data_IF_062633241559
#
_entry.id   IF_062633241559
#
_cell.length_a   1.000
_cell.length_b   1.000
_cell.length_c   1.000
_cell.angle_alpha   90.00
_cell.angle_beta   90.00
_cell.angle_gamma   90.00
#
_symmetry.space_group_name_H-M   'P 1'
#
loop_
_entity.id
_entity.type
_entity.pdbx_description
1 polymer ?
#
# COMPACT_ATOMS: atom_id res chain seq x y z
N UNK A 1 26.67 -2.04 1.75
CA UNK A 1 25.99 -0.70 1.63
C UNK A 1 25.41 -0.18 2.86
N UNK A 2 25.63 1.35 3.05
CA UNK A 2 25.07 2.09 4.68
C UNK A 2 23.76 2.18 3.85
N UNK A 3 22.39 1.62 4.68
CA UNK A 3 20.97 2.16 4.18
C UNK A 3 21.24 3.31 5.07
N UNK A 4 20.27 4.31 4.45
CA UNK A 4 19.76 5.44 4.94
C UNK A 4 18.97 5.57 6.01
N UNK A 5 18.63 6.17 7.51
CA UNK A 5 17.71 5.89 8.33
C UNK A 5 16.91 6.69 7.90
N UNK A 6 15.86 5.98 7.88
CA UNK A 6 14.39 6.47 7.41
C UNK A 6 13.47 6.38 8.57
N UNK A 7 12.34 7.40 8.79
CA UNK A 7 11.42 7.37 9.26
C UNK A 7 10.47 5.70 9.94
N UNK A 8 10.99 5.52 11.08
CA UNK A 8 9.74 4.22 10.83
C UNK A 8 8.50 3.83 11.10
N UNK A 9 8.07 3.19 10.64
CA UNK A 9 6.53 3.38 10.54
C UNK A 9 6.03 1.91 11.26
N UNK A 10 4.38 1.47 11.74
CA UNK A 10 4.17 0.09 11.86
C UNK A 10 2.90 -0.02 11.25
N UNK A 11 3.08 -1.33 10.20
CA UNK A 11 2.09 -2.47 9.59
C UNK A 11 1.83 -3.55 11.36
N UNK A 12 0.45 -3.30 11.46
CA UNK A 12 0.34 -4.02 12.61
C UNK A 12 1.53 -3.91 13.72
N UNK A 13 2.22 -5.66 13.46
CA UNK A 13 3.16 -5.67 14.74
C UNK A 13 4.32 -5.53 14.24
N UNK A 14 4.65 -5.31 12.81
CA UNK A 14 5.69 -4.92 11.97
C UNK A 14 5.97 -3.52 11.39
N UNK A 15 6.94 -3.43 12.47
CA UNK A 15 8.11 -1.83 11.87
C UNK A 15 8.87 -2.10 10.67
N UNK A 16 8.44 -1.02 9.81
CA UNK A 16 9.43 -0.79 8.29
C UNK A 16 10.23 0.21 8.80
N UNK A 17 11.38 0.25 8.37
CA UNK A 17 12.06 1.62 8.34
C UNK A 17 13.24 1.13 9.32
N UNK A 18 13.93 3.15 9.88
CA UNK A 18 14.53 3.04 10.68
C UNK A 18 15.85 1.59 10.74
N UNK A 19 16.01 1.50 12.23
CA UNK A 19 16.59 0.04 12.38
C UNK A 19 16.25 -1.28 12.31
N UNK A 20 15.07 -1.14 11.81
CA UNK A 20 14.47 -2.74 11.59
C UNK A 20 14.76 -3.11 10.61
N UNK A 21 14.46 -4.91 11.36
CA UNK A 21 14.63 -5.62 9.99
C UNK A 21 14.24 -5.48 8.56
N UNK A 22 15.18 -5.87 7.89
CA UNK A 22 13.92 -6.16 5.98
C UNK A 22 12.92 -6.67 6.21
N UNK A 23 11.66 -6.17 6.04
CA UNK A 23 10.60 -7.04 6.40
C UNK A 23 10.44 -7.69 4.79
N UNK A 24 9.75 -9.37 5.01
CA UNK A 24 9.29 -9.69 3.48
C UNK A 24 7.70 -9.65 3.58
N UNK A 25 7.48 -8.70 2.37
CA UNK A 25 5.74 -8.85 2.19
C UNK A 25 5.68 -9.40 0.25
N UNK A 26 4.47 -10.47 0.76
CA UNK A 26 3.83 -10.92 -0.55
C UNK A 26 2.72 -10.35 -0.74
N UNK A 27 2.14 -10.55 -1.76
CA UNK A 27 0.41 -10.43 -2.18
C UNK A 27 -0.43 -11.65 -2.43
N UNK A 28 -1.28 -11.78 -2.14
CA UNK A 28 -2.40 -13.41 -2.50
C UNK A 28 -2.52 -12.32 -3.93
N UNK A 29 -3.04 -13.94 -5.03
CA UNK A 29 -3.11 -13.66 -6.43
C UNK A 29 -4.68 -14.09 -6.42
N UNK A 30 -5.43 -14.80 -5.05
CA UNK A 30 -6.82 -15.36 -5.18
C UNK A 30 -7.90 -13.94 -5.40
N UNK A 31 -9.18 -14.22 -5.46
CA UNK A 31 -10.11 -12.95 -5.35
C UNK A 31 -10.18 -12.53 -3.71
N UNK A 32 -10.02 -11.38 -3.18
CA UNK A 32 -9.87 -11.43 -1.65
C UNK A 32 -11.34 -11.95 -1.45
N UNK A 33 -12.19 -11.79 -1.75
CA UNK A 33 -14.06 -12.56 -1.94
C UNK A 33 -14.14 -14.00 -1.42
N UNK A 34 -12.84 -14.81 -2.17
CA UNK A 34 -12.78 -16.24 -2.27
C UNK A 34 -11.90 -16.39 -0.69
N UNK A 35 -12.77 -15.95 0.32
CA UNK A 35 -12.06 -16.20 1.94
C UNK A 35 -11.00 -17.20 2.01
N UNK A 36 -11.68 -18.37 1.94
CA UNK A 36 -10.93 -19.58 2.08
C UNK A 36 -9.78 -19.93 1.65
N UNK A 37 -9.77 -19.90 0.00
CA UNK A 37 -8.25 -19.80 -0.85
C UNK A 37 -7.77 -18.62 -0.21
N UNK A 38 -7.97 -17.39 -0.27
CA UNK A 38 -7.03 -16.47 -0.02
C UNK A 38 -6.42 -17.10 1.77
N UNK A 39 -6.93 -17.59 2.63
CA UNK A 39 -6.98 -18.21 3.68
C UNK A 39 -5.50 -18.59 3.56
N UNK A 40 -5.81 -19.65 2.82
CA UNK A 40 -4.69 -20.93 2.49
C UNK A 40 -3.53 -19.88 2.26
N UNK A 41 -3.58 -19.50 1.12
CA UNK A 41 -1.95 -18.59 0.66
C UNK A 41 -1.56 -18.08 1.35
N UNK A 42 -1.65 -16.84 2.37
CA UNK A 42 -1.56 -16.37 3.57
C UNK A 42 -0.86 -17.48 4.36
N UNK A 43 -1.26 -18.67 4.49
CA UNK A 43 -0.76 -19.35 5.51
C UNK A 43 0.31 -20.37 4.61
N UNK A 44 0.52 -20.38 3.65
CA UNK A 44 1.33 -20.94 2.64
C UNK A 44 2.63 -19.47 2.86
N UNK A 45 2.21 -18.46 3.07
CA UNK A 45 3.07 -17.27 2.65
C UNK A 45 3.83 -16.65 4.04
N UNK A 46 3.20 -17.43 5.32
CA UNK A 46 3.71 -17.33 6.66
C UNK A 46 4.56 -18.28 6.65
N UNK A 47 3.87 -19.61 6.78
CA UNK A 47 4.88 -20.60 6.77
C UNK A 47 6.21 -20.26 5.96
N UNK A 48 6.50 -19.84 4.47
CA UNK A 48 7.48 -19.18 3.98
C UNK A 48 8.20 -18.13 4.11
N UNK A 49 7.66 -17.60 5.52
CA UNK A 49 8.48 -16.72 6.23
C UNK A 49 8.38 -15.15 5.93
N UNK A 50 7.02 -14.69 5.16
CA UNK A 50 6.96 -13.62 5.04
C UNK A 50 6.09 -12.99 6.50
N UNK A 51 6.57 -11.64 6.50
CA UNK A 51 5.97 -10.78 7.58
C UNK A 51 5.13 -10.35 7.29
N UNK A 52 4.41 -9.76 6.08
CA UNK A 52 3.22 -9.12 6.04
C UNK A 52 2.37 -9.68 4.69
N UNK A 53 1.87 -9.80 4.51
CA UNK A 53 0.92 -9.95 2.66
C UNK A 53 -0.04 -8.50 3.01
N UNK A 54 -0.42 -8.78 1.57
CA UNK A 54 -1.20 -7.92 0.28
C UNK A 54 -2.19 -8.23 -0.26
N UNK A 55 -3.56 -7.68 -0.06
CA UNK A 55 -4.97 -8.30 -0.58
C UNK A 55 -5.50 -7.34 -1.39
N UNK A 56 -5.87 -7.75 -2.98
CA UNK A 56 -6.31 -6.20 -3.64
C UNK A 56 -7.73 -6.35 -2.85
N UNK A 57 -8.27 -5.51 -3.57
CA UNK A 57 -9.93 -5.04 -3.33
C UNK A 57 -10.38 -3.79 -3.96
N UNK A 58 -11.22 -4.79 -4.84
CA UNK A 58 -12.03 -4.19 -6.07
C UNK A 58 -13.40 -3.79 -6.18
N UNK A 59 -13.82 -4.94 -5.53
CA UNK A 59 -15.87 -4.09 -4.89
C UNK A 59 -15.97 -4.51 -3.54
N UNK A 60 -17.14 -4.30 -3.24
CA UNK A 60 -17.59 -4.70 -1.83
C UNK A 60 -17.47 -5.84 -0.98
N UNK A 61 -18.10 -7.37 -2.12
CA UNK A 61 -17.40 -8.55 -1.77
C UNK A 61 -16.03 -8.76 -1.27
N UNK A 62 -14.92 -8.19 -1.85
CA UNK A 62 -13.66 -8.02 -1.82
C UNK A 62 -13.37 -7.44 0.26
N UNK A 63 -14.25 -6.54 0.12
CA UNK A 63 -14.49 -5.73 1.77
C UNK A 63 -14.69 -6.87 2.70
N UNK A 64 -15.79 -7.31 2.21
CA UNK A 64 -16.45 -8.19 2.96
C UNK A 64 -15.56 -9.62 3.52
N UNK A 65 -15.01 -10.42 1.98
CA UNK A 65 -14.09 -11.21 2.59
C UNK A 65 -12.76 -11.01 2.76
N UNK A 66 -12.41 -9.38 3.10
CA UNK A 66 -11.18 -9.06 3.54
C UNK A 66 -11.21 -8.87 5.03
N UNK A 67 -12.72 -8.40 5.17
CA UNK A 67 -12.87 -8.95 7.01
C UNK A 67 -13.18 -9.92 7.42
N UNK A 68 -13.43 -11.01 7.09
CA UNK A 68 -13.13 -11.95 7.28
C UNK A 68 -11.60 -12.70 7.89
N UNK A 69 -10.94 -12.23 6.31
CA UNK A 69 -9.78 -12.54 6.50
C UNK A 69 -9.19 -12.69 7.59
N UNK A 70 -9.01 -11.29 7.71
CA UNK A 70 -8.32 -10.26 9.17
C UNK A 70 -8.75 -10.76 10.13
N UNK A 71 -9.43 -11.41 10.40
CA UNK A 71 -9.80 -12.02 11.84
C UNK A 71 -9.10 -13.37 11.72
N UNK A 72 -8.61 -13.48 11.21
CA UNK A 72 -8.14 -15.05 11.09
C UNK A 72 -6.66 -15.26 10.47
N UNK A 73 -6.01 -14.37 9.80
CA UNK A 73 -4.60 -13.51 8.99
C UNK A 73 -3.55 -13.86 10.16
N UNK A 74 -2.61 -14.92 10.35
CA UNK A 74 -0.95 -14.72 10.59
C UNK A 74 -0.37 -13.89 10.77
N UNK A 75 -0.50 -13.04 9.71
CA UNK A 75 -0.04 -12.14 8.87
C UNK A 75 -0.91 -10.74 9.26
N UNK A 76 0.25 -9.12 9.38
CA UNK A 76 -1.16 -8.09 9.22
C UNK A 76 -1.04 -7.69 7.31
N UNK A 77 -2.06 -7.42 7.79
CA UNK A 77 -2.44 -7.32 6.05
C UNK A 77 -2.79 -5.69 5.60
N UNK A 78 -2.05 -5.59 4.17
CA UNK A 78 -1.75 -4.23 3.62
C UNK A 78 -3.28 -4.34 2.74
N UNK A 79 -4.20 -3.67 2.81
CA UNK A 79 -5.07 -3.32 1.38
C UNK A 79 -4.76 -2.62 0.66
N UNK A 80 -5.01 -3.52 -0.82
CA UNK A 80 -4.48 -2.40 -1.86
C UNK A 80 -5.78 -2.20 -3.08
N UNK A 81 -5.90 -0.64 -2.39
CA UNK A 81 -7.07 -0.38 -3.28
C UNK A 81 -6.28 0.57 -4.42
N UNK A 82 -7.02 -0.05 -5.82
CA UNK A 82 -6.56 0.84 -7.01
C UNK A 82 -7.45 2.16 -7.28
N UNK A 83 -8.45 2.41 -7.12
CA UNK A 83 -9.91 3.43 -7.77
C UNK A 83 -10.55 3.82 -6.75
N UNK A 84 -11.01 3.36 -6.14
CA UNK A 84 -11.98 3.55 -5.62
C UNK A 84 -11.95 4.49 -4.12
N UNK A 85 -11.83 5.19 -3.67
CA UNK A 85 -11.33 5.70 -2.37
C UNK A 85 -12.29 5.43 -1.21
N UNK A 86 -13.76 5.14 -1.57
CA UNK A 86 -14.36 4.65 -0.55
C UNK A 86 -14.29 3.35 -0.08
N UNK A 87 -13.49 2.59 -0.52
CA UNK A 87 -13.13 1.07 -0.23
C UNK A 87 -11.92 1.70 0.47
N UNK A 88 -11.11 2.52 0.40
CA UNK A 88 -10.01 3.15 1.13
C UNK A 88 -10.41 2.98 2.31
N UNK A 89 -11.60 3.96 2.94
CA UNK A 89 -12.01 4.41 4.25
C UNK A 89 -12.40 3.31 4.83
N UNK A 90 -13.52 2.41 4.01
CA UNK A 90 -14.03 1.11 4.59
C UNK A 90 -13.09 0.39 4.80
N UNK A 91 -11.91 0.27 4.12
CA UNK A 91 -10.63 -1.21 4.66
C UNK A 91 -10.35 -0.38 6.14
N UNK A 92 -10.27 0.81 5.85
CA UNK A 92 -9.46 1.77 7.20
C UNK A 92 -9.91 1.20 8.64
N UNK A 93 -10.94 1.08 8.41
CA UNK A 93 -11.46 0.45 9.52
C UNK A 93 -11.02 -0.98 10.70
N UNK A 94 -10.23 -1.50 9.83
CA UNK A 94 -9.79 -3.14 10.32
C UNK A 94 -8.70 -3.23 9.32
N UNK A 95 -8.17 -3.34 9.13
CA UNK A 95 -6.53 -3.70 8.13
C UNK A 95 -5.45 -3.00 8.60
N UNK A 96 -4.06 -2.76 8.42
CA UNK A 96 -3.17 -2.79 9.76
C UNK A 96 -2.44 -1.83 8.40
N UNK A 97 -2.68 -1.59 7.10
CA UNK A 97 -1.91 -0.45 6.38
C UNK A 97 -3.18 -0.58 5.44
N UNK A 98 -2.83 0.93 4.55
CA UNK A 98 -3.59 0.80 3.08
C UNK A 98 -2.42 1.20 2.05
N UNK A 99 -2.78 0.36 1.02
CA UNK A 99 -2.56 0.59 -0.39
C UNK A 99 -3.02 1.41 -1.20
N UNK A 100 -2.55 2.98 -1.62
CA UNK A 100 -3.31 2.94 -2.93
C UNK A 100 -2.31 3.93 -4.21
N UNK A 101 -2.66 4.21 -4.79
CA UNK A 101 -2.06 5.26 -6.06
C UNK A 101 -2.53 6.54 -5.68
N UNK A 102 -2.25 8.18 -5.21
CA UNK A 102 -3.06 8.83 -5.00
C UNK A 102 -3.73 9.72 -6.23
N UNK A 103 -2.68 9.29 -7.68
CA UNK A 103 -2.78 9.73 -8.99
C UNK A 103 -4.40 9.01 -8.94
N UNK A 104 -4.75 7.90 -8.76
CA UNK A 104 -5.72 6.78 -9.43
C UNK A 104 -6.58 7.14 -8.52
N UNK A 105 -6.86 7.58 -7.39
CA UNK A 105 -7.87 7.58 -6.08
C UNK A 105 -8.95 9.06 -6.53
N UNK A 106 -8.63 10.20 -7.11
CA UNK A 106 -9.04 11.32 -7.29
C UNK A 106 -8.93 12.27 -6.86
N UNK A 107 -9.97 13.22 -6.94
CA UNK A 107 -9.17 14.74 -6.21
C UNK A 107 -8.80 14.43 -4.67
N UNK A 108 -8.25 15.83 -4.38
CA UNK A 108 -7.62 16.47 -2.64
C UNK A 108 -8.75 15.71 -1.90
N UNK A 109 -10.34 15.98 -2.12
CA UNK A 109 -11.18 15.53 -1.20
C UNK A 109 -10.83 14.01 -0.63
N UNK A 110 -10.83 13.04 -2.22
CA UNK A 110 -10.91 11.81 -1.68
C UNK A 110 -9.38 11.39 -0.49
N UNK A 111 -8.46 12.12 -1.33
CA UNK A 111 -7.15 12.04 -0.40
C UNK A 111 -7.03 12.24 0.86
N UNK A 112 -7.95 13.33 1.35
CA UNK A 112 -8.64 13.89 2.73
C UNK A 112 -9.30 12.91 3.00
N UNK A 113 -10.05 12.24 2.66
CA UNK A 113 -11.28 11.56 3.03
C UNK A 113 -10.24 10.27 3.35
N UNK A 114 -9.46 9.57 2.94
CA UNK A 114 -8.54 8.26 3.08
C UNK A 114 -7.30 8.43 4.26
N UNK A 115 -6.63 9.79 3.98
CA UNK A 115 -5.75 9.97 5.43
C UNK A 115 -6.59 10.44 6.77
N UNK A 116 -7.89 11.08 6.49
CA UNK A 116 -8.87 10.94 7.70
C UNK A 116 -9.30 9.43 8.10
N UNK A 117 -9.26 8.78 7.60
CA UNK A 117 -9.45 7.39 8.00
C UNK A 117 -8.55 7.00 8.39
N UNK A 118 -7.33 6.49 7.87
CA UNK A 118 -5.81 6.24 8.13
C UNK A 118 -5.73 6.90 9.36
N UNK A 119 -5.34 7.91 9.57
CA UNK A 119 -4.93 8.45 11.17
C UNK A 119 -6.19 8.52 11.92
N UNK A 120 -7.32 8.63 12.24
CA UNK A 120 -8.06 8.03 12.84
C UNK A 120 -7.52 6.89 13.79
N UNK A 121 -6.97 5.96 13.63
CA UNK A 121 -6.33 4.37 13.50
C UNK A 121 -4.80 4.29 13.40
N UNK A 122 -3.93 5.50 13.41
CA UNK A 122 -2.35 5.52 13.25
C UNK A 122 -2.55 4.32 11.71
N UNK A 123 -2.94 4.29 10.86
CA UNK A 123 -2.42 3.18 9.97
C UNK A 123 -1.59 3.83 9.02
N UNK A 124 -0.83 3.49 8.30
CA UNK A 124 0.26 4.16 7.56
C UNK A 124 -0.55 3.61 6.37
N UNK A 125 0.23 4.65 5.36
CA UNK A 125 -0.58 3.92 4.21
C UNK A 125 1.29 4.41 3.00
N UNK A 126 0.51 3.16 2.39
CA UNK A 126 1.78 2.92 1.05
C UNK A 126 1.16 3.82 0.20
N UNK A 127 2.17 4.40 -0.71
CA UNK A 127 2.27 4.95 -1.99
C UNK A 127 2.72 4.26 -3.00
N UNK A 128 2.11 3.63 -3.91
CA UNK A 128 2.97 2.47 -4.85
C UNK A 128 3.09 3.20 -6.03
N UNK A 129 3.83 3.32 -7.16
CA UNK A 129 4.01 4.11 -8.07
C UNK A 129 5.08 3.15 -8.96
N UNK A 130 4.22 2.74 -10.13
CA UNK A 130 4.95 1.89 -11.09
C UNK A 130 5.05 2.63 -12.24
N UNK A 131 6.16 1.99 -12.96
CA UNK A 131 6.56 2.72 -14.28
C UNK A 131 5.36 2.55 -15.33
N UNK A 132 4.68 1.66 -15.49
CA UNK A 132 3.88 1.38 -16.13
C UNK A 132 2.21 2.20 -16.56
N UNK A 133 2.07 2.96 -15.08
CA UNK A 133 1.27 3.41 -14.88
C UNK A 133 1.53 4.86 -14.03
N UNK A 134 2.02 5.49 -14.43
CA UNK A 134 2.56 7.29 -14.12
C UNK A 134 1.93 7.91 -14.49
N UNK A 135 0.95 8.86 -13.99
CA UNK A 135 0.01 10.22 -14.16
C UNK A 135 1.08 10.90 -15.37
N UNK A 136 0.06 11.22 -16.11
CA UNK A 136 -0.20 11.66 -17.54
C UNK A 136 1.14 13.03 -17.64
N UNK A 137 1.19 13.54 -16.17
CA UNK A 137 2.08 15.06 -16.61
C UNK A 137 3.67 14.40 -16.32
N UNK A 138 3.78 13.66 -15.56
CA UNK A 138 4.93 12.96 -15.52
C UNK A 138 5.57 12.11 -16.50
N UNK A 139 5.19 11.22 -16.86
CA UNK A 139 4.93 10.77 -18.23
C UNK A 139 5.37 11.15 -19.82
N UNK A 140 5.25 12.46 -19.67
CA UNK A 140 4.84 13.48 -20.95
C UNK A 140 6.41 14.14 -20.69
N UNK A 141 6.83 14.59 -19.36
CA UNK A 141 7.93 15.35 -18.87
C UNK A 141 9.15 14.72 -18.99
N UNK A 142 8.80 13.38 -18.55
CA UNK A 142 9.74 13.01 -18.76
C UNK A 142 10.03 11.24 -19.16
N UNK A 143 8.99 10.41 -19.73
CA UNK A 143 8.81 9.50 -19.86
C UNK A 143 8.29 8.59 -19.15
N UNK A 144 9.04 6.73 -19.33
CA UNK A 144 8.53 5.82 -18.29
C UNK A 144 10.17 6.20 -17.66
N UNK A 145 10.90 7.14 -17.06
CA UNK A 145 11.86 6.53 -16.24
C UNK A 145 12.04 6.86 -14.83
N UNK A 146 12.65 6.04 -14.48
CA UNK A 146 13.49 6.44 -12.80
C UNK A 146 13.56 7.82 -12.16
N UNK A 147 13.35 8.91 -13.13
CA UNK A 147 13.42 10.27 -12.67
C UNK A 147 11.96 10.71 -12.40
N UNK A 148 10.62 9.88 -13.82
CA UNK A 148 9.91 10.09 -13.52
C UNK A 148 9.04 9.66 -12.07
N UNK A 149 9.41 8.18 -12.21
CA UNK A 149 8.91 7.11 -11.06
C UNK A 149 9.38 8.27 -9.36
N UNK A 150 10.25 8.88 -9.18
CA UNK A 150 10.71 9.62 -8.33
C UNK A 150 10.09 10.73 -8.30
N UNK A 151 9.72 11.72 -9.28
CA UNK A 151 8.70 12.96 -8.84
C UNK A 151 7.53 12.36 -8.70
N UNK A 152 6.88 11.83 -9.78
CA UNK A 152 5.63 11.12 -8.99
C UNK A 152 5.53 10.82 -7.60
N UNK A 153 6.60 9.83 -7.45
CA UNK A 153 6.04 9.46 -5.26
C UNK A 153 6.58 10.69 -4.92
N UNK A 154 7.35 11.65 -5.11
CA UNK A 154 7.59 13.31 -4.25
C UNK A 154 6.29 13.80 -4.33
N UNK A 155 5.45 14.11 -5.32
CA UNK A 155 4.57 14.94 -5.45
C UNK A 155 3.33 14.01 -4.88
N UNK A 156 3.10 12.97 -4.90
CA UNK A 156 2.23 12.04 -4.09
C UNK A 156 2.42 12.04 -2.35
N UNK A 157 3.81 12.08 -2.07
CA UNK A 157 3.90 12.38 -0.81
C UNK A 157 3.60 13.47 -0.16
N UNK A 158 3.97 14.85 -1.09
CA UNK A 158 3.27 16.37 -0.48
C UNK A 158 2.03 16.50 -0.70
N UNK A 159 1.03 15.84 -1.36
CA UNK A 159 -0.41 15.70 -1.40
C UNK A 159 -1.21 15.28 0.37
N UNK A 160 -0.17 13.92 1.03
CA UNK A 160 -0.01 13.68 2.23
C UNK A 160 0.32 14.53 3.41
N UNK A 161 1.70 15.16 3.11
CA UNK A 161 2.36 15.64 4.31
C UNK A 161 1.51 17.25 4.09
N UNK A 162 0.75 17.59 2.69
CA UNK A 162 0.09 18.73 3.19
C UNK A 162 -0.57 18.81 3.90
N UNK A 163 -1.86 17.49 4.01
CA UNK A 163 -2.35 17.02 4.80
C UNK A 163 -2.11 16.84 6.25
N UNK A 164 -0.92 16.73 7.00
CA UNK A 164 -0.47 16.38 7.83
C UNK A 164 -0.17 15.41 8.13
N UNK A 165 -0.42 14.37 7.67
CA UNK A 165 0.04 13.01 7.20
C UNK A 165 1.37 12.42 7.00
N UNK A 166 2.20 11.63 7.80
CA UNK A 166 3.54 10.65 7.82
C UNK A 166 3.71 9.73 7.81
N UNK A 167 2.85 9.26 8.27
CA UNK A 167 3.07 7.69 8.65
C UNK A 167 2.95 7.20 7.21
N UNK A 168 4.31 7.33 5.83
CA UNK A 168 4.25 6.87 4.44
C UNK A 168 4.53 5.75 4.24
N UNK A 169 4.54 4.62 4.00
CA UNK A 169 5.67 4.62 3.03
C UNK A 169 5.91 4.47 1.49
N UNK A 170 6.95 3.89 1.02
CA UNK A 170 7.14 4.32 -0.92
C UNK A 170 7.46 2.87 -0.93
N UNK A 171 6.85 2.45 -2.24
CA UNK A 171 7.39 1.64 -3.12
C UNK A 171 7.58 1.71 -4.95
N UNK A 172 8.28 2.05 -5.52
CA UNK A 172 8.87 1.90 -6.83
C UNK A 172 9.18 1.12 -7.47
N UNK A 173 8.57 0.57 -8.28
CA UNK A 173 8.27 -0.55 -9.40
C UNK A 173 8.50 -0.76 -10.89
N UNK A 174 9.20 -0.42 -11.55
CA UNK A 174 9.83 -0.81 -13.06
C UNK A 174 9.22 -2.09 -13.52
N UNK A 175 9.63 -2.50 -15.11
CA UNK A 175 9.47 -3.73 -15.45
C UNK A 175 10.71 -4.17 -15.63
N UNK A 176 11.79 -3.72 -15.35
CA UNK A 176 13.31 -4.30 -15.48
C UNK A 176 14.20 -4.05 -14.32
N UNK A 177 14.85 -4.36 -13.79
CA UNK A 177 15.88 -4.46 -12.56
C UNK A 177 16.85 -2.94 -12.53
N UNK A 178 17.54 -2.88 -14.04
CA UNK A 178 18.28 -1.31 -13.62
C UNK A 178 17.61 -0.19 -13.25
N UNK A 179 15.94 -0.42 -13.63
CA UNK A 179 15.43 0.89 -13.58
C UNK A 179 14.63 0.99 -12.06
N UNK A 180 14.15 0.00 -11.74
CA UNK A 180 13.85 -0.66 -9.91
C UNK A 180 15.37 -0.04 -9.29
#
# INVERSE_FOLDING_TARGET
>A
MKRFKTRPIKVGDVTIGGDAKISVQSMTFSKTRETQATLEQINRLYFAGADLVRCAVFNKEDIEGLRQIKKQSPLPIVADIHFNFTYAVEVAKFVDAVRINPGNIGGKDHIKAVVDACGARNLPIRIGVNSGSLEAQFEKAHGRTPKAMVESALYNISLLEDLGFKDIAISLKASDVPTT
#
